data_IF_876834662859
#
_entry.id   IF_876834662859
#
_cell.length_a   1.000
_cell.length_b   1.000
_cell.length_c   1.000
_cell.angle_alpha   90.00
_cell.angle_beta   90.00
_cell.angle_gamma   90.00
#
_symmetry.space_group_name_H-M   'P 1'
#
loop_
_entity.id
_entity.type
_entity.pdbx_description
1 polymer ?
#
# COMPACT_ATOMS: atom_id res chain seq x y z
N UNK A 1 -19.23 -8.97 -19.33
CA UNK A 1 -18.49 -9.31 -17.95
C UNK A 1 -19.05 -8.29 -17.08
N UNK A 2 -19.40 -8.99 -15.92
CA UNK A 2 -19.91 -8.49 -14.41
C UNK A 2 -18.92 -7.41 -13.97
N UNK A 3 -19.67 -6.11 -13.64
CA UNK A 3 -19.23 -5.06 -12.95
C UNK A 3 -18.91 -5.54 -10.96
N UNK A 4 -18.24 -5.16 -11.04
CA UNK A 4 -17.50 -5.57 -9.08
C UNK A 4 -17.41 -3.77 -8.51
N UNK A 5 -18.23 -3.83 -7.78
CA UNK A 5 -18.37 -2.17 -7.02
C UNK A 5 -17.96 -2.39 -5.83
N UNK A 6 -17.23 -1.56 -5.17
CA UNK A 6 -16.84 -1.29 -3.80
C UNK A 6 -18.38 -0.58 -3.20
N UNK A 7 -18.67 -1.30 -1.84
CA UNK A 7 -19.63 -0.95 -0.91
C UNK A 7 -19.27 -0.13 0.16
N UNK A 8 -17.96 -0.80 0.68
CA UNK A 8 -17.60 -0.12 2.00
C UNK A 8 -16.20 -0.40 1.94
N UNK A 9 -15.51 0.69 3.10
CA UNK A 9 -14.08 -0.11 3.26
C UNK A 9 -13.32 0.83 4.68
N UNK A 10 -12.68 -0.05 5.35
CA UNK A 10 -12.36 0.35 6.49
C UNK A 10 -10.68 0.02 6.82
N UNK A 11 -9.83 0.86 7.40
CA UNK A 11 -8.47 0.59 8.10
C UNK A 11 -8.64 0.71 9.54
N UNK A 12 -7.64 0.10 10.02
CA UNK A 12 -6.71 0.43 11.49
C UNK A 12 -6.33 1.75 11.39
N UNK A 13 -5.86 2.69 12.24
CA UNK A 13 -5.08 4.10 12.56
C UNK A 13 -3.62 2.73 12.39
N UNK A 14 -2.19 3.54 11.65
CA UNK A 14 -0.93 2.83 11.04
C UNK A 14 -0.26 2.81 12.43
N UNK A 15 0.38 1.83 13.33
CA UNK A 15 1.16 1.78 14.20
C UNK A 15 2.44 1.91 14.23
N UNK A 16 3.02 2.90 14.85
CA UNK A 16 4.77 2.83 14.67
C UNK A 16 5.22 1.05 14.84
N UNK A 17 6.27 0.22 13.65
CA UNK A 17 6.47 -0.75 13.76
C UNK A 17 7.56 -0.85 14.46
N UNK A 18 7.75 -1.32 16.02
CA UNK A 18 8.59 -0.71 16.99
C UNK A 18 8.05 -1.44 18.22
N UNK A 19 8.79 -2.20 19.03
CA UNK A 19 8.18 -2.96 20.18
C UNK A 19 7.54 -2.00 20.59
N UNK A 20 7.93 -0.52 21.35
CA UNK A 20 6.98 0.75 21.97
C UNK A 20 6.09 1.49 21.15
N UNK A 21 5.58 1.07 19.75
CA UNK A 21 4.77 1.47 19.05
C UNK A 21 3.38 0.79 19.64
N UNK A 22 2.33 1.52 19.65
CA UNK A 22 0.70 1.74 20.30
C UNK A 22 0.02 0.41 19.91
N UNK A 23 0.24 -0.43 18.78
CA UNK A 23 -0.14 -1.68 17.90
C UNK A 23 0.97 -2.89 18.68
N UNK A 24 1.91 -2.97 18.93
CA UNK A 24 3.00 -4.09 19.33
C UNK A 24 2.45 -5.00 19.73
N UNK A 25 1.43 -4.64 20.80
CA UNK A 25 0.98 -5.77 21.90
C UNK A 25 -0.41 -6.16 21.30
N UNK A 26 -1.00 -5.69 20.56
CA UNK A 26 -1.87 -5.91 19.45
C UNK A 26 -1.35 -7.44 18.49
N UNK A 27 -1.98 -8.79 18.76
CA UNK A 27 -1.93 -9.64 17.96
C UNK A 27 -2.32 -9.31 16.07
N UNK A 28 -1.67 -10.08 15.19
CA UNK A 28 -1.82 -9.62 13.82
C UNK A 28 -3.46 -10.02 13.43
N UNK A 29 -3.30 -11.35 14.15
CA UNK A 29 -5.05 -12.25 14.04
C UNK A 29 -5.75 -10.74 14.50
N UNK A 30 -5.48 -9.91 15.54
CA UNK A 30 -6.93 -9.15 16.00
C UNK A 30 -6.76 -8.07 15.05
N UNK A 31 -6.07 -7.45 14.82
CA UNK A 31 -6.04 -6.60 13.45
C UNK A 31 -7.13 -6.60 12.70
N UNK A 32 -6.22 -8.04 11.92
CA UNK A 32 -7.20 -8.59 10.45
C UNK A 32 -8.73 -8.57 11.07
N UNK A 33 -8.63 -9.69 11.94
CA UNK A 33 -10.36 -9.59 12.50
C UNK A 33 -11.12 -8.41 12.47
N UNK A 34 -10.23 -7.59 13.20
CA UNK A 34 -11.08 -6.24 13.99
C UNK A 34 -11.46 -5.46 12.62
N UNK A 35 -10.58 -5.56 11.72
CA UNK A 35 -11.12 -4.49 9.89
C UNK A 35 -12.63 -5.47 9.07
N UNK A 36 -12.66 -6.84 9.72
CA UNK A 36 -13.93 -7.70 8.81
C UNK A 36 -14.78 -7.06 9.54
N UNK A 37 -14.78 -7.05 11.20
CA UNK A 37 -15.90 -7.09 12.22
C UNK A 37 -16.37 -5.67 11.86
N UNK A 38 -15.33 -4.67 11.84
CA UNK A 38 -15.84 -3.36 11.54
C UNK A 38 -16.88 -3.06 9.81
N UNK A 39 -16.45 -3.66 9.12
CA UNK A 39 -17.19 -4.04 7.65
C UNK A 39 -18.48 -4.82 7.64
N UNK A 40 -18.45 -5.90 8.90
CA UNK A 40 -19.30 -6.27 9.44
C UNK A 40 -20.57 -5.69 10.02
N UNK A 41 -20.52 -4.90 11.00
CA UNK A 41 -21.38 -3.99 12.14
C UNK A 41 -22.17 -3.29 11.68
N UNK A 42 -20.78 -2.26 10.84
CA UNK A 42 -20.97 -0.73 10.50
C UNK A 42 -22.20 -0.89 9.00
N UNK A 43 -22.15 -2.11 8.64
CA UNK A 43 -23.26 -1.99 6.89
C UNK A 43 -24.38 -3.45 7.79
N UNK A 44 -24.32 -3.93 9.06
CA UNK A 44 -25.43 -4.60 9.11
C UNK A 44 -25.01 -6.19 8.51
N UNK A 45 -24.15 -6.24 7.59
CA UNK A 45 -23.69 -7.42 6.82
C UNK A 45 -23.71 -8.90 7.19
N UNK A 46 -24.63 -9.40 6.64
CA UNK A 46 -24.95 -10.94 6.63
C UNK A 46 -23.81 -11.34 6.09
N UNK A 47 -22.82 -12.13 6.93
CA UNK A 47 -21.73 -12.68 6.44
C UNK A 47 -21.85 -14.01 5.55
N UNK A 48 -22.61 -14.60 5.54
CA UNK A 48 -22.87 -15.72 4.73
C UNK A 48 -23.04 -15.35 3.64
N UNK A 49 -23.07 -14.18 3.17
CA UNK A 49 -23.37 -13.48 1.96
C UNK A 49 -21.99 -13.88 1.28
N UNK A 50 -20.86 -13.42 2.30
CA UNK A 50 -19.37 -13.78 1.64
C UNK A 50 -18.83 -14.76 1.67
N UNK A 51 -18.49 -14.81 -0.29
CA UNK A 51 -17.62 -16.01 -0.63
C UNK A 51 -16.60 -16.30 -0.12
N UNK A 52 -15.55 -15.05 -0.31
CA UNK A 52 -14.08 -15.16 0.24
C UNK A 52 -14.15 -13.76 0.18
N UNK A 53 -12.32 -14.17 1.32
CA UNK A 53 -11.88 -12.92 1.94
C UNK A 53 -10.49 -13.00 1.86
N UNK A 54 -9.97 -12.15 0.19
CA UNK A 54 -8.68 -12.15 -0.13
C UNK A 54 -8.12 -11.19 1.07
N UNK A 55 -6.90 -11.58 1.31
CA UNK A 55 -5.87 -10.75 2.17
C UNK A 55 -4.54 -10.78 1.79
N UNK A 56 -3.63 -9.33 1.66
CA UNK A 56 -2.27 -9.62 1.76
C UNK A 56 -1.50 -9.10 2.95
N UNK A 57 -0.65 -10.31 2.68
CA UNK A 57 0.10 -10.63 3.80
C UNK A 57 1.68 -10.51 3.23
N UNK A 58 2.92 -9.91 3.59
CA UNK A 58 4.10 -10.21 3.05
C UNK A 58 5.09 -11.22 4.07
N UNK A 59 5.22 -10.61 4.84
CA UNK A 59 5.69 -12.19 5.98
C UNK A 59 4.53 -12.98 6.86
N UNK A 60 3.88 -14.56 5.32
CA UNK A 60 2.97 -14.84 6.13
C UNK A 60 3.94 -16.06 6.88
N UNK A 61 4.16 -15.64 8.05
CA UNK A 61 5.26 -16.39 8.73
C UNK A 61 4.45 -16.13 10.75
N UNK A 62 5.02 -17.69 11.35
CA UNK A 62 4.45 -16.85 12.70
C UNK A 62 3.13 -16.51 13.11
N UNK A 63 3.17 -15.53 13.70
CA UNK A 63 1.67 -15.13 14.01
C UNK A 63 1.13 -14.78 12.55
N UNK A 64 1.35 -14.24 11.49
CA UNK A 64 0.67 -13.63 10.22
C UNK A 64 0.72 -15.45 9.35
N UNK A 65 0.94 -16.40 9.70
CA UNK A 65 0.87 -17.51 9.08
C UNK A 65 -0.10 -17.95 8.99
N UNK A 66 0.09 -19.61 8.27
CA UNK A 66 -1.68 -20.20 8.96
C UNK A 66 -2.60 -19.91 8.00
N UNK A 67 -2.62 -19.03 6.25
CA UNK A 67 -3.69 -18.06 6.18
C UNK A 67 -4.21 -17.89 6.83
N UNK A 68 -3.95 -16.01 7.09
CA UNK A 68 -4.38 -15.44 8.10
C UNK A 68 -5.82 -15.03 7.36
N UNK A 69 -6.09 -15.24 6.00
CA UNK A 69 -7.31 -14.50 6.08
C UNK A 69 -8.66 -15.34 5.78
N UNK A 70 -8.48 -16.33 6.11
CA UNK A 70 -9.61 -17.42 6.50
C UNK A 70 -9.29 -17.29 8.08
N UNK A 71 -8.32 -17.46 9.03
CA UNK A 71 -8.55 -17.43 10.16
C UNK A 71 -9.42 -15.89 10.43
N UNK A 72 -8.70 -14.92 10.15
CA UNK A 72 -9.43 -13.43 10.57
C UNK A 72 -10.93 -13.97 10.36
N UNK A 73 -11.20 -14.15 8.99
CA UNK A 73 -12.79 -14.06 8.89
C UNK A 73 -13.52 -15.26 10.40
N UNK A 74 -12.80 -16.16 10.27
CA UNK A 74 -13.56 -17.09 11.53
C UNK A 74 -13.34 -16.34 12.97
N UNK A 75 -12.45 -15.96 13.53
CA UNK A 75 -11.95 -14.80 14.45
C UNK A 75 -13.03 -13.94 14.69
N UNK A 76 -13.68 -13.29 13.34
CA UNK A 76 -14.02 -12.42 13.47
C UNK A 76 -15.77 -12.57 13.57
N UNK A 77 -16.68 -14.17 13.72
CA UNK A 77 -17.53 -14.37 14.04
C UNK A 77 -18.04 -14.54 12.36
N UNK A 78 -16.96 -14.39 10.98
CA UNK A 78 -18.46 -14.51 10.01
C UNK A 78 -18.52 -15.97 10.21
N UNK A 79 -19.66 -16.47 8.66
CA UNK A 79 -19.95 -17.50 8.99
C UNK A 79 -19.18 -18.59 8.21
N UNK A 80 -19.14 -19.82 8.71
CA UNK A 80 -18.36 -20.94 8.26
C UNK A 80 -17.78 -21.09 6.90
N UNK A 81 -18.72 -20.88 6.05
CA UNK A 81 -19.02 -20.85 4.73
C UNK A 81 -18.15 -19.80 4.23
N UNK A 82 -17.69 -19.03 4.73
CA UNK A 82 -16.77 -17.81 3.71
C UNK A 82 -15.38 -18.26 3.38
N UNK A 83 -14.70 -18.58 2.23
CA UNK A 83 -13.30 -18.80 2.06
C UNK A 83 -12.35 -17.66 2.70
N UNK A 84 -11.20 -17.94 2.06
CA UNK A 84 -10.09 -17.16 2.96
C UNK A 84 -9.15 -17.82 2.13
N UNK A 85 -8.26 -16.59 1.22
CA UNK A 85 -7.19 -16.65 0.67
C UNK A 85 -5.58 -15.77 0.48
N UNK A 86 -4.69 -15.64 1.73
CA UNK A 86 -3.76 -15.40 1.81
C UNK A 86 -2.67 -14.76 0.49
N UNK A 87 -2.28 -13.84 0.46
CA UNK A 87 -1.07 -13.51 -1.04
C UNK A 87 -0.24 -12.52 -0.11
N UNK A 88 0.72 -12.48 -1.23
CA UNK A 88 1.79 -12.82 -1.15
C UNK A 88 2.06 -11.34 -2.51
N UNK A 89 2.55 -10.25 -2.91
CA UNK A 89 2.55 -9.19 -3.55
C UNK A 89 3.92 -8.29 -3.51
N UNK A 90 4.50 -8.63 -2.48
CA UNK A 90 5.18 -7.21 -1.76
C UNK A 90 4.74 -6.23 -1.16
N UNK A 91 5.34 -5.21 -1.43
CA UNK A 91 4.71 -3.51 -1.25
C UNK A 91 2.92 -3.59 -1.49
N UNK A 92 2.90 -4.12 -3.15
CA UNK A 92 1.19 -4.31 -3.36
C UNK A 92 0.01 -5.32 -2.84
N UNK A 93 0.57 -6.22 -2.14
CA UNK A 93 -0.32 -7.42 -2.15
C UNK A 93 -1.45 -6.84 -1.24
N UNK A 94 -1.70 -5.56 -0.58
CA UNK A 94 -3.42 -5.11 -0.40
C UNK A 94 -3.98 -4.64 -1.47
N UNK A 95 -3.49 -4.18 -2.64
CA UNK A 95 -4.18 -3.66 -4.05
C UNK A 95 -4.45 -4.97 -4.88
N UNK A 96 -3.74 -5.98 -4.72
CA UNK A 96 -3.62 -7.01 -5.88
C UNK A 96 -4.38 -8.19 -4.77
N UNK A 97 -4.51 -8.15 -3.50
CA UNK A 97 -5.82 -9.30 -3.12
C UNK A 97 -6.97 -8.52 -3.68
N UNK A 98 -7.06 -6.76 -3.36
CA UNK A 98 -8.04 -6.62 -3.95
C UNK A 98 -8.52 -6.70 -5.40
N UNK A 99 -7.96 -6.69 -6.25
CA UNK A 99 -7.77 -7.02 -7.30
C UNK A 99 -7.96 -8.07 -7.92
N UNK A 100 -7.44 -9.06 -7.14
CA UNK A 100 -7.72 -10.52 -7.18
C UNK A 100 -9.71 -10.90 -6.66
N UNK A 101 -10.07 -10.52 -5.30
CA UNK A 101 -11.26 -10.50 -5.34
C UNK A 101 -12.39 -9.76 -6.34
N UNK A 102 -12.11 -8.51 -7.09
CA UNK A 102 -12.06 -8.11 -7.74
C UNK A 102 -12.62 -9.06 -9.59
N UNK A 103 -11.49 -9.68 -9.30
CA UNK A 103 -11.26 -10.30 -10.56
C UNK A 103 -12.79 -11.89 -10.14
N UNK A 104 -12.37 -12.11 -9.47
CA UNK A 104 -13.20 -13.77 -8.93
C UNK A 104 -14.97 -12.94 -9.34
N UNK A 105 -15.33 -11.85 -8.63
CA UNK A 105 -17.09 -11.22 -8.99
C UNK A 105 -16.47 -11.10 -10.69
N UNK A 106 -15.83 -10.49 -11.53
CA UNK A 106 -16.33 -10.49 -12.41
C UNK A 106 -16.29 -11.48 -13.35
N UNK A 107 -15.19 -12.68 -12.98
CA UNK A 107 -15.62 -13.74 -13.54
C UNK A 107 -16.74 -14.67 -13.22
N UNK A 108 -17.41 -13.91 -12.24
CA UNK A 108 -18.54 -14.81 -11.58
C UNK A 108 -18.58 -15.95 -10.60
N UNK A 109 -17.07 -16.00 -10.08
CA UNK A 109 -16.38 -16.94 -9.08
C UNK A 109 -17.25 -16.67 -7.98
N UNK A 110 -17.55 -15.08 -7.40
CA UNK A 110 -18.17 -14.62 -5.91
C UNK A 110 -19.36 -13.42 -6.27
N UNK A 111 -19.80 -13.54 -5.66
CA UNK A 111 -20.95 -12.21 -5.99
C UNK A 111 -20.70 -11.21 -4.69
N UNK A 112 -20.24 -11.61 -3.37
CA UNK A 112 -19.73 -10.90 -2.36
C UNK A 112 -18.35 -11.24 -1.82
N UNK A 113 -17.56 -10.60 -1.73
CA UNK A 113 -16.02 -10.70 -1.64
C UNK A 113 -15.16 -9.61 -0.95
N UNK A 114 -13.93 -9.38 0.18
CA UNK A 114 -13.52 -8.76 0.60
C UNK A 114 -12.34 -8.83 0.40
N UNK A 115 -11.53 -7.83 -0.26
CA UNK A 115 -10.28 -7.61 -0.56
C UNK A 115 -9.40 -6.78 0.51
N UNK A 116 -7.99 -7.11 0.59
CA UNK A 116 -7.12 -6.61 1.68
C UNK A 116 -6.61 -6.71 2.06
N UNK A 117 -5.94 -6.49 3.67
CA UNK A 117 -4.53 -7.30 4.00
C UNK A 117 -4.15 -6.65 5.66
N UNK A 118 -2.98 -7.32 5.96
CA UNK A 118 -2.59 -7.09 7.12
C UNK A 118 -0.96 -7.20 7.26
N UNK A 119 -0.05 -6.21 7.97
CA UNK A 119 1.26 -6.18 8.48
C UNK A 119 1.40 -5.83 9.64
N UNK A 120 2.03 -6.76 10.30
CA UNK A 120 2.11 -6.53 11.70
C UNK A 120 3.68 -6.29 11.82
N UNK A 121 4.77 -5.28 11.42
CA UNK A 121 6.24 -4.98 10.90
C UNK A 121 6.62 -4.72 12.27
N UNK A 122 6.06 -4.73 13.24
CA UNK A 122 6.95 -4.45 14.92
C UNK A 122 6.77 -6.15 15.46
N UNK A 123 6.48 -7.11 15.31
CA UNK A 123 6.15 -8.63 15.69
C UNK A 123 6.67 -9.22 14.63
N UNK A 124 6.06 -9.46 13.45
CA UNK A 124 6.73 -9.76 12.21
C UNK A 124 8.09 -8.87 11.35
N UNK A 125 8.96 -8.93 11.34
CA UNK A 125 9.92 -7.84 10.62
C UNK A 125 10.23 -8.44 9.12
N UNK A 126 10.44 -7.28 8.45
CA UNK A 126 10.83 -7.61 7.18
C UNK A 126 12.06 -8.44 6.82
N UNK A 127 11.51 -9.95 6.03
CA UNK A 127 12.42 -10.86 5.80
C UNK A 127 12.57 -11.69 6.34
N UNK A 128 11.30 -12.20 7.61
CA UNK A 128 11.12 -13.04 8.33
C UNK A 128 10.82 -14.27 7.36
N UNK A 129 10.39 -14.25 6.26
CA UNK A 129 9.61 -15.41 5.45
C UNK A 129 11.14 -15.77 4.40
N UNK A 130 12.11 -14.76 4.32
CA UNK A 130 13.66 -15.04 3.52
C UNK A 130 13.18 -15.49 2.76
N UNK A 131 14.00 -16.48 1.81
CA UNK A 131 13.57 -16.80 0.20
C UNK A 131 14.37 -16.41 -0.15
N UNK A 132 14.90 -17.15 -1.87
CA UNK A 132 16.09 -17.55 -2.45
C UNK A 132 16.30 -16.12 -3.15
N UNK A 133 15.32 -14.66 -3.23
CA UNK A 133 15.60 -13.94 -3.71
C UNK A 133 17.17 -13.08 -2.83
N UNK A 134 17.22 -13.07 -1.78
CA UNK A 134 18.41 -12.53 -0.75
C UNK A 134 19.49 -13.83 -0.16
N UNK A 135 18.74 -15.02 -0.46
CA UNK A 135 19.63 -15.41 0.33
C UNK A 135 20.43 -17.20 -0.81
N UNK A 136 20.11 -16.73 -2.06
CA UNK A 136 20.31 -17.94 -2.68
C UNK A 136 21.31 -16.82 -3.63
N UNK A 137 23.08 -17.38 -3.31
CA UNK A 137 23.43 -16.19 -4.52
C UNK A 137 23.43 -15.92 -5.91
N UNK A 138 23.27 -17.62 -6.36
CA UNK A 138 23.04 -17.78 -7.75
C UNK A 138 21.42 -16.85 -8.29
N UNK A 139 20.62 -16.61 -7.64
CA UNK A 139 19.80 -15.84 -7.68
C UNK A 139 19.45 -14.40 -7.72
N UNK A 140 20.68 -13.98 -6.84
CA UNK A 140 20.94 -12.40 -6.41
C UNK A 140 22.16 -12.36 -7.26
N UNK A 141 22.58 -13.10 -8.17
CA UNK A 141 23.69 -12.61 -8.83
C UNK A 141 23.06 -12.04 -10.07
N UNK A 142 21.85 -13.41 -10.85
CA UNK A 142 21.34 -13.63 -11.71
C UNK A 142 20.21 -11.85 -12.09
N UNK A 143 19.63 -11.56 -10.58
CA UNK A 143 18.82 -10.33 -10.63
C UNK A 143 19.41 -9.27 -10.53
N UNK A 144 20.52 -9.20 -10.00
CA UNK A 144 21.29 -7.95 -9.40
C UNK A 144 20.83 -7.44 -8.58
N UNK A 145 20.37 -8.66 -7.30
CA UNK A 145 20.21 -8.29 -6.54
C UNK A 145 20.83 -6.66 -5.35
N UNK A 146 20.22 -5.91 -5.15
CA UNK A 146 20.36 -4.65 -3.99
C UNK A 146 18.58 -4.35 -2.89
N UNK A 147 19.46 -3.71 -2.12
CA UNK A 147 18.11 -3.28 -1.10
C UNK A 147 17.51 -2.51 -1.39
N UNK A 148 16.28 -2.14 -1.53
CA UNK A 148 15.48 -1.11 -2.26
C UNK A 148 15.85 -0.01 -1.87
N UNK A 149 16.45 0.65 -0.37
CA UNK A 149 17.03 1.80 -0.16
C UNK A 149 18.19 2.35 -1.08
N UNK A 150 18.96 1.24 -1.70
CA UNK A 150 19.66 1.84 -2.71
C UNK A 150 19.32 1.66 -4.34
N UNK A 151 18.13 0.92 -4.53
CA UNK A 151 17.23 0.98 -5.68
C UNK A 151 16.75 2.41 -5.89
N UNK A 152 16.34 2.93 -4.53
CA UNK A 152 15.45 4.27 -4.48
C UNK A 152 16.96 5.46 -4.83
N UNK A 153 17.89 5.20 -4.39
CA UNK A 153 19.27 6.24 -4.18
C UNK A 153 19.53 5.89 -5.87
N UNK A 154 19.60 4.47 -6.44
CA UNK A 154 19.71 4.74 -8.13
C UNK A 154 18.84 5.59 -8.83
N UNK A 155 17.27 5.56 -8.24
CA UNK A 155 16.71 6.26 -9.18
C UNK A 155 16.75 7.90 -9.01
N UNK A 156 17.15 8.22 -7.77
CA UNK A 156 17.50 9.70 -7.49
C UNK A 156 18.68 10.09 -8.29
N UNK A 157 19.89 9.28 -8.34
CA UNK A 157 21.35 9.29 -9.23
C UNK A 157 20.54 9.73 -10.67
N UNK A 158 20.05 8.36 -11.15
CA UNK A 158 19.86 8.22 -12.80
C UNK A 158 19.27 9.51 -13.15
N UNK A 159 18.06 10.01 -12.46
CA UNK A 159 17.12 11.29 -13.10
C UNK A 159 17.28 12.26 -12.34
N UNK A 160 18.22 12.33 -11.95
CA UNK A 160 19.05 13.71 -10.70
C UNK A 160 18.36 14.28 -9.97
N UNK A 161 17.66 13.99 -9.31
CA UNK A 161 16.67 14.18 -8.01
C UNK A 161 18.50 14.25 -6.37
N UNK A 162 18.41 15.31 -6.38
CA UNK A 162 18.87 15.75 -5.05
C UNK A 162 18.59 15.50 -3.67
N UNK A 163 19.17 15.82 -3.06
CA UNK A 163 18.71 15.73 -1.70
C UNK A 163 17.48 16.72 -1.09
N UNK A 164 17.67 17.85 -1.85
CA UNK A 164 16.68 19.10 -1.46
C UNK A 164 15.61 18.77 -2.10
N UNK A 165 15.43 17.74 -3.45
CA UNK A 165 14.39 17.26 -4.07
C UNK A 165 13.44 16.24 -3.32
N UNK A 166 14.21 15.36 -2.91
CA UNK A 166 13.57 14.14 -1.65
C UNK A 166 12.96 14.75 -0.37
N UNK A 167 13.51 15.57 0.15
CA UNK A 167 13.29 16.33 1.66
C UNK A 167 12.39 17.48 0.99
N UNK A 168 12.20 17.88 0.35
CA UNK A 168 10.94 19.12 0.20
C UNK A 168 9.66 18.22 -0.07
N UNK A 169 9.56 16.84 -0.84
CA UNK A 169 8.52 15.89 -0.92
C UNK A 169 7.79 15.58 0.14
N UNK A 170 9.12 15.34 1.27
CA UNK A 170 8.79 14.42 2.35
C UNK A 170 8.19 15.39 3.64
N UNK A 171 8.54 16.66 3.21
CA UNK A 171 8.10 17.94 3.75
C UNK A 171 6.45 18.02 3.48
N UNK A 172 6.66 17.92 2.43
CA UNK A 172 4.69 18.31 1.48
C UNK A 172 3.88 17.47 2.16
N UNK A 173 4.33 15.40 2.15
CA UNK A 173 3.73 14.64 2.49
C UNK A 173 3.51 14.79 4.10
N UNK A 174 4.08 15.20 4.87
CA UNK A 174 3.73 15.55 6.28
C UNK A 174 2.95 16.20 6.18
N UNK A 175 3.06 17.20 5.40
CA UNK A 175 2.02 18.56 5.51
C UNK A 175 0.83 18.49 5.15
N UNK A 176 0.39 17.63 3.87
CA UNK A 176 -0.83 17.41 3.26
C UNK A 176 -1.16 16.18 4.41
N UNK A 177 -0.74 14.92 4.84
CA UNK A 177 -1.04 14.19 6.21
C UNK A 177 -1.57 14.69 7.54
N UNK A 178 -1.09 15.40 7.64
CA UNK A 178 -1.38 16.36 8.95
C UNK A 178 -2.45 17.25 8.80
N UNK A 179 -2.79 18.04 7.45
CA UNK A 179 -3.97 18.77 6.67
C UNK A 179 -5.05 17.89 7.24
N UNK A 180 -4.87 16.31 6.30
CA UNK A 180 -6.32 15.94 6.04
C UNK A 180 -6.33 14.99 7.21
N UNK A 181 -5.77 14.80 8.44
CA UNK A 181 -6.52 14.34 9.45
C UNK A 181 -6.77 15.71 10.12
N UNK A 182 -6.27 17.06 10.66
CA UNK A 182 -6.81 17.98 11.05
C UNK A 182 -8.30 18.03 10.02
N UNK A 183 -8.49 18.27 8.98
CA UNK A 183 -9.92 18.10 8.35
C UNK A 183 -10.75 17.04 8.34
N UNK A 184 -10.69 16.04 9.06
CA UNK A 184 -11.36 14.73 9.07
C UNK A 184 -11.63 14.14 7.92
N UNK A 185 -10.72 13.76 6.99
CA UNK A 185 -10.42 13.45 5.47
C UNK A 185 -10.97 11.89 6.32
N UNK A 186 -9.89 11.22 7.24
CA UNK A 186 -9.90 9.71 7.37
C UNK A 186 -10.99 9.32 8.28
N UNK A 187 -11.67 10.04 8.70
CA UNK A 187 -12.86 9.94 10.08
C UNK A 187 -13.78 8.82 9.54
N UNK A 188 -13.91 8.42 7.94
CA UNK A 188 -15.17 7.55 7.68
C UNK A 188 -14.15 6.34 7.65
N UNK A 189 -13.14 6.35 7.69
CA UNK A 189 -11.93 5.24 7.12
C UNK A 189 -11.33 4.13 7.81
N UNK A 190 -11.27 5.06 9.31
CA UNK A 190 -10.14 4.70 10.30
C UNK A 190 -11.15 4.12 11.35
N UNK A 191 -11.11 2.84 11.63
CA UNK A 191 -11.50 2.15 12.45
C UNK A 191 -10.43 1.86 13.66
N UNK A 192 -11.02 2.90 15.20
CA UNK A 192 -9.61 2.58 16.21
C UNK A 192 -9.37 1.62 16.72
N UNK A 193 -8.38 1.59 16.94
CA UNK A 193 -8.07 -0.23 17.75
C UNK A 193 -8.04 -0.19 18.97
N UNK A 194 -9.20 -1.01 19.41
CA UNK A 194 -9.30 -1.05 20.98
C UNK A 194 -8.90 -2.35 21.82
N UNK A 195 -8.11 -2.70 23.07
CA UNK A 195 -7.98 -3.58 23.59
C UNK A 195 -9.49 -4.56 24.17
N UNK A 196 -9.58 -5.84 24.41
CA UNK A 196 -10.27 -6.74 25.19
C UNK A 196 -11.65 -5.56 26.18
N UNK A 197 -10.95 -4.91 26.78
CA UNK A 197 -12.00 -4.06 27.79
C UNK A 197 -12.66 -3.23 26.68
N UNK A 198 -12.27 -2.43 25.96
CA UNK A 198 -13.01 -1.37 25.05
C UNK A 198 -12.10 -0.26 25.19
N UNK A 199 -10.94 -0.26 25.77
CA UNK A 199 -10.33 0.82 25.98
C UNK A 199 -9.31 1.34 24.40
N UNK A 200 -9.62 2.28 23.66
CA UNK A 200 -8.75 2.75 22.58
C UNK A 200 -7.11 2.78 22.42
N UNK A 201 -6.69 1.89 22.19
CA UNK A 201 -4.85 2.04 21.97
C UNK A 201 -4.61 2.90 21.09
N UNK A 202 -5.17 2.97 19.98
CA UNK A 202 -4.80 3.85 18.68
C UNK A 202 -5.87 3.92 18.05
N UNK A 203 -5.90 5.39 17.74
CA UNK A 203 -7.34 6.30 17.09
C UNK A 203 -6.96 7.11 15.71
N UNK A 204 -5.37 7.55 15.32
CA UNK A 204 -4.86 8.43 14.40
C UNK A 204 -3.54 7.57 14.35
N UNK A 205 -2.83 7.64 12.99
CA UNK A 205 -1.76 7.72 11.89
C UNK A 205 -0.10 8.01 13.25
N UNK A 206 0.25 7.08 13.92
CA UNK A 206 1.30 7.16 14.68
C UNK A 206 2.51 7.91 14.53
N UNK A 207 3.08 7.58 12.64
CA UNK A 207 4.16 7.61 12.35
C UNK A 207 4.27 9.10 12.19
N UNK A 208 2.70 9.67 11.88
CA UNK A 208 3.19 11.51 11.48
C UNK A 208 3.91 12.36 12.46
N UNK A 209 4.59 13.08 11.62
CA UNK A 209 5.55 13.97 12.30
C UNK A 209 4.71 15.52 11.86
N UNK A 210 3.78 16.10 12.33
CA UNK A 210 3.37 17.48 11.90
C UNK A 210 4.18 18.71 12.50
N UNK A 211 4.86 19.38 11.17
CA UNK A 211 5.31 20.56 11.79
C UNK A 211 7.12 19.89 11.20
N UNK A 212 7.42 18.98 10.37
CA UNK A 212 8.89 18.29 9.74
C UNK A 212 8.92 19.73 9.10
N UNK A 213 10.60 19.98 9.31
CA UNK A 213 11.28 20.89 8.36
C UNK A 213 11.84 20.38 7.59
N UNK A 214 12.56 21.36 6.38
CA UNK A 214 14.04 21.05 5.67
C UNK A 214 15.05 21.07 6.77
N UNK A 215 15.01 21.66 7.64
CA UNK A 215 16.00 22.11 8.44
C UNK A 215 16.48 21.45 8.91
N UNK A 216 15.35 20.37 9.84
CA UNK A 216 15.75 18.92 10.67
C UNK A 216 15.76 17.92 9.53
N UNK A 217 15.00 18.03 8.26
CA UNK A 217 15.64 16.56 7.55
C UNK A 217 16.91 16.67 6.89
N UNK A 218 17.46 18.33 6.68
CA UNK A 218 18.77 17.96 6.38
C UNK A 218 19.73 17.41 7.85
N UNK A 219 19.60 17.78 8.86
CA UNK A 219 20.25 17.27 9.97
C UNK A 219 20.64 15.34 9.78
N UNK A 220 19.58 14.74 9.33
CA UNK A 220 19.91 13.29 9.13
C UNK A 220 20.80 12.82 8.02
N UNK A 221 21.19 11.45 8.55
CA UNK A 221 22.32 10.98 7.64
C UNK A 221 21.81 10.24 6.71
N UNK A 222 21.92 9.79 5.19
CA UNK A 222 21.37 8.65 4.41
C UNK A 222 21.64 7.33 4.80
N UNK A 223 20.62 6.71 4.97
CA UNK A 223 20.40 5.54 5.63
C UNK A 223 20.91 4.20 4.81
N UNK A 224 21.36 4.43 3.90
CA UNK A 224 22.02 3.00 2.92
C UNK A 224 23.19 3.30 2.50
N UNK A 225 23.73 4.87 2.82
CA UNK A 225 25.06 4.84 2.60
C UNK A 225 26.02 4.02 3.32
N UNK A 226 25.82 3.13 4.29
CA UNK A 226 26.94 2.58 4.74
C UNK A 226 26.66 0.61 4.20
N UNK A 227 25.37 0.58 3.53
CA UNK A 227 25.62 -0.57 2.69
C UNK A 227 26.57 -0.19 1.52
N UNK A 228 26.98 0.42 1.21
CA UNK A 228 28.35 0.66 0.19
C UNK A 228 28.83 -0.29 0.77
N UNK A 229 29.54 0.37 1.78
CA UNK A 229 31.29 0.11 2.50
C UNK A 229 30.85 -1.65 2.74
N UNK A 230 29.83 -2.00 3.65
CA UNK A 230 29.83 -3.50 4.25
C UNK A 230 29.45 -4.79 3.28
N UNK A 231 29.02 -4.54 2.36
CA UNK A 231 28.39 -5.25 1.76
C UNK A 231 28.29 -4.92 -0.04
N UNK A 232 28.92 -3.99 -0.77
CA UNK A 232 29.50 -3.42 -1.84
C UNK A 232 28.22 -3.52 -2.50
N UNK A 233 27.09 -3.33 -2.19
CA UNK A 233 25.86 -3.32 -2.90
C UNK A 233 25.76 -2.18 -4.09
N UNK A 234 26.35 -1.01 -3.77
CA UNK A 234 26.62 0.19 -5.08
C UNK A 234 27.11 -0.39 -6.38
N UNK A 235 28.41 -1.57 -5.99
CA UNK A 235 29.48 -1.98 -7.05
C UNK A 235 28.27 -3.52 -7.97
N UNK A 236 27.29 -3.43 -7.15
CA UNK A 236 26.25 -4.38 -7.72
C UNK A 236 25.15 -3.34 -8.57
N UNK A 237 24.79 -2.75 -8.49
CA UNK A 237 24.00 -1.14 -8.88
C UNK A 237 25.01 -0.89 -10.55
N UNK A 238 25.66 -0.64 -9.91
CA UNK A 238 26.73 0.08 -11.30
C UNK A 238 27.01 -1.06 -12.42
N UNK A 239 26.82 -2.02 -12.21
CA UNK A 239 27.52 -3.21 -12.39
C UNK A 239 26.29 -3.28 -13.50
N UNK A 240 25.34 -3.34 -13.03
CA UNK A 240 23.85 -3.10 -13.90
C UNK A 240 23.47 -2.17 -14.71
N UNK A 241 24.31 -0.93 -14.33
CA UNK A 241 24.73 0.10 -14.98
C UNK A 241 25.04 1.42 -15.42
N UNK A 242 26.11 0.56 -15.95
CA UNK A 242 27.61 0.89 -16.49
C UNK A 242 27.58 2.81 -16.59
N UNK A 243 26.52 3.18 -17.16
CA UNK A 243 26.58 5.13 -17.19
C UNK A 243 26.75 5.62 -16.23
N UNK A 244 26.54 4.96 -15.06
CA UNK A 244 26.63 5.67 -13.74
C UNK A 244 27.83 4.91 -13.08
N UNK A 245 28.45 6.46 -12.84
CA UNK A 245 29.79 6.34 -12.28
C UNK A 245 29.78 6.04 -10.51
N UNK A 246 29.16 6.44 -9.64
CA UNK A 246 28.96 6.28 -7.77
C UNK A 246 27.27 7.16 -7.96
N UNK A 247 26.66 5.74 -7.09
CA UNK A 247 25.89 6.40 -6.50
C UNK A 247 25.26 7.58 -5.33
N UNK A 248 24.29 8.22 -5.52
CA UNK A 248 24.49 9.66 -4.90
C UNK A 248 23.17 9.12 -3.84
N UNK A 249 23.51 8.80 -2.61
CA UNK A 249 22.87 8.25 -1.01
C UNK A 249 22.13 9.73 -1.12
N UNK A 250 20.90 9.60 -1.39
CA UNK A 250 19.94 11.02 -0.79
C UNK A 250 18.71 10.42 0.72
N UNK A 251 18.56 9.41 0.33
CA UNK A 251 17.49 9.06 1.26
C UNK A 251 17.81 8.51 2.62
N UNK A 252 17.08 8.33 3.39
CA UNK A 252 17.28 8.74 4.86
C UNK A 252 15.42 8.16 5.34
N UNK A 253 15.32 8.14 7.11
CA UNK A 253 14.26 7.89 7.63
C UNK A 253 13.31 8.89 7.21
N UNK A 254 13.35 10.04 7.42
CA UNK A 254 12.55 11.30 7.13
C UNK A 254 11.84 11.30 5.25
N UNK A 255 12.16 10.81 4.66
CA UNK A 255 12.13 10.65 3.28
C UNK A 255 11.70 9.03 2.14
N UNK A 256 11.86 8.26 3.28
CA UNK A 256 11.43 6.81 2.79
C UNK A 256 10.22 6.80 3.82
N UNK A 257 9.30 5.52 3.14
CA UNK A 257 8.29 5.62 3.81
C UNK A 257 8.37 4.58 5.68
N UNK A 258 7.29 4.92 6.57
CA UNK A 258 7.19 4.31 7.86
C UNK A 258 7.31 2.77 7.98
N UNK A 259 8.02 2.32 8.87
CA UNK A 259 7.83 1.08 9.30
C UNK A 259 6.21 0.91 10.11
N UNK A 260 5.58 0.61 10.09
CA UNK A 260 4.36 0.31 10.61
C UNK A 260 3.62 -1.15 10.80
N UNK A 261 2.59 -1.03 11.88
CA UNK A 261 1.71 -1.98 11.84
C UNK A 261 0.25 -1.48 11.37
N UNK A 262 -0.89 -2.21 10.70
CA UNK A 262 -1.85 -1.72 10.31
C UNK A 262 -2.59 -2.91 9.20
N UNK A 263 -3.96 -2.76 9.44
CA UNK A 263 -4.94 -3.93 8.56
C UNK A 263 -6.00 -3.05 7.57
N UNK A 264 -6.24 -3.54 6.60
CA UNK A 264 -7.39 -2.80 5.86
C UNK A 264 -8.27 -3.94 5.18
N UNK A 265 -9.56 -3.10 4.93
CA UNK A 265 -10.80 -4.61 4.17
C UNK A 265 -11.24 -3.54 3.57
N UNK A 266 -12.02 -4.22 2.29
CA UNK A 266 -12.69 -3.24 1.32
C UNK A 266 -13.62 -4.33 0.69
N UNK A 267 -14.85 -4.42 0.73
CA UNK A 267 -16.40 -4.59 0.87
C UNK A 267 -16.50 -4.72 -1.14
N UNK A 268 -16.38 -6.09 -1.68
CA UNK A 268 -16.84 -5.49 -2.96
C UNK A 268 -17.61 -7.00 -3.50
N UNK A 269 -18.27 -6.33 -4.85
CA UNK A 269 -19.71 -7.32 -4.60
C UNK A 269 -20.32 -6.65 -6.07
N UNK A 270 -20.79 -7.53 -6.99
CA UNK A 270 -21.89 -7.13 -7.88
C UNK A 270 -23.22 -6.32 -7.41
N UNK A 271 -23.74 -5.37 -8.74
CA UNK A 271 -25.01 -4.75 -8.52
C UNK A 271 -25.89 -5.37 -7.36
N UNK A 272 -26.11 -6.43 -7.94
CA UNK A 272 -27.33 -7.32 -7.32
C UNK A 272 -26.92 -8.04 -6.21
N UNK A 273 -25.82 -8.38 -5.74
CA UNK A 273 -25.11 -8.39 -4.38
C UNK A 273 -25.39 -7.10 -3.60
N UNK A 274 -25.02 -6.14 -4.08
CA UNK A 274 -25.69 -4.70 -3.22
C UNK A 274 -27.06 -4.70 -2.87
N UNK A 275 -27.67 -4.72 -3.93
CA UNK A 275 -29.41 -4.87 -3.41
C UNK A 275 -29.91 -6.07 -2.59
N UNK A 276 -29.36 -6.80 -2.30
CA UNK A 276 -29.45 -7.97 -1.05
C UNK A 276 -28.90 -7.66 -0.18
N UNK A 277 -27.90 -6.69 0.33
CA UNK A 277 -26.93 -6.14 1.12
C UNK A 277 -27.71 -5.37 1.89
N UNK A 278 -28.78 -4.51 1.01
CA UNK A 278 -29.34 -2.98 0.90
C UNK A 278 -28.62 -1.67 1.16
N UNK A 279 -26.93 -2.08 0.05
CA UNK A 279 -25.99 -1.20 0.34
C UNK A 279 -25.99 -0.62 -1.27
N UNK A 280 -25.38 1.07 -1.15
CA UNK A 280 -25.33 1.64 -2.23
C UNK A 280 -23.97 1.08 -3.14
N UNK A 281 -23.72 1.13 -3.93
CA UNK A 281 -22.44 1.51 -4.42
C UNK A 281 -21.55 2.54 -4.51
N UNK A 282 -20.41 2.84 -3.79
CA UNK A 282 -19.38 3.99 -3.85
C UNK A 282 -18.54 4.55 -4.90
N UNK A 283 -18.29 3.02 -5.72
CA UNK A 283 -17.66 3.05 -7.05
C UNK A 283 -17.23 1.47 -7.32
N UNK A 284 -16.89 1.67 -9.10
CA UNK A 284 -16.92 1.00 -9.24
C UNK A 284 -15.03 0.49 -9.50
N UNK A 285 -15.13 -0.64 -10.12
CA UNK A 285 -13.32 -1.32 -10.31
C UNK A 285 -13.82 -0.90 -12.12
N UNK A 286 -12.78 -0.02 -12.39
CA UNK A 286 -12.77 0.29 -14.00
C UNK A 286 -12.06 -0.78 -14.38
N UNK A 287 -11.15 -0.97 -13.94
CA UNK A 287 -9.53 -1.89 -14.69
C UNK A 287 -9.07 -2.11 -13.48
N UNK A 288 -7.48 -2.80 -13.63
CA UNK A 288 -6.31 -3.06 -13.12
C UNK A 288 -5.16 -3.70 -14.22
N UNK A 289 -4.22 -3.78 -13.13
CA UNK A 289 -3.47 -4.37 -14.19
C UNK A 289 -2.15 -4.35 -13.21
N UNK A 290 -0.91 -5.91 -13.30
CA UNK A 290 -0.07 -6.11 -13.06
C UNK A 290 0.95 -5.76 -13.85
N UNK A 291 2.20 -5.82 -13.73
CA UNK A 291 3.68 -5.90 -14.97
C UNK A 291 4.89 -6.19 -13.66
N UNK A 292 5.95 -6.95 -14.63
CA UNK A 292 7.27 -6.73 -14.37
C UNK A 292 7.63 -5.83 -14.87
N UNK A 293 8.84 -5.76 -14.07
CA UNK A 293 9.84 -4.27 -14.68
C UNK A 293 11.28 -4.81 -13.94
N UNK A 294 12.45 -4.06 -14.21
CA UNK A 294 13.81 -4.44 -14.09
C UNK A 294 14.13 -4.49 -12.95
N UNK A 295 14.85 -5.65 -12.04
CA UNK A 295 14.60 -6.33 -10.80
C UNK A 295 15.94 -5.51 -10.18
N UNK A 296 16.95 -4.73 -10.75
CA UNK A 296 18.04 -3.71 -9.55
C UNK A 296 17.58 -2.91 -9.29
N UNK A 297 16.88 -1.49 -10.04
CA UNK A 297 16.65 -0.51 -9.98
C UNK A 297 14.85 -0.52 -9.11
N UNK A 298 14.23 -1.74 -9.15
CA UNK A 298 12.73 -2.18 -9.02
C UNK A 298 12.28 -1.67 -9.00
N UNK A 299 12.28 0.21 -8.56
CA UNK A 299 10.83 0.78 -8.33
C UNK A 299 10.16 1.83 -9.13
N UNK A 300 10.85 1.32 -10.70
CA UNK A 300 10.29 2.22 -11.57
C UNK A 300 9.19 1.43 -11.81
N UNK A 301 8.62 0.52 -11.82
CA UNK A 301 7.09 -0.15 -11.79
C UNK A 301 6.09 0.56 -11.85
N UNK A 302 5.69 1.43 -11.42
CA UNK A 302 4.20 2.54 -11.15
C UNK A 302 3.98 3.00 -12.84
N UNK A 303 4.69 3.67 -13.10
CA UNK A 303 5.16 4.42 -14.34
C UNK A 303 4.41 3.25 -15.82
N UNK A 304 5.45 2.35 -15.74
CA UNK A 304 4.99 0.86 -17.17
C UNK A 304 3.69 0.31 -16.38
N UNK A 305 2.67 0.35 -15.63
CA UNK A 305 1.85 -0.36 -15.10
C UNK A 305 0.58 0.48 -15.46
N UNK A 306 1.09 2.14 -15.16
CA UNK A 306 0.15 3.23 -15.18
C UNK A 306 -0.40 2.82 -16.72
N UNK A 307 0.66 2.75 -17.58
CA UNK A 307 0.46 3.12 -18.82
C UNK A 307 -0.41 1.75 -19.36
N UNK A 308 -0.39 0.37 -18.57
CA UNK A 308 -0.92 -1.04 -19.12
C UNK A 308 -1.87 -0.41 -18.63
N UNK A 309 -2.59 -0.07 -17.15
CA UNK A 309 -4.17 -0.04 -17.26
C UNK A 309 -4.65 0.99 -17.76
N UNK A 310 -4.08 2.05 -18.35
CA UNK A 310 -4.70 3.08 -18.84
C UNK A 310 -5.55 2.86 -20.21
N UNK A 311 -4.36 2.02 -20.72
CA UNK A 311 -4.90 1.33 -21.99
C UNK A 311 -5.90 0.00 -22.10
N UNK A 312 -5.66 -0.13 -21.17
CA UNK A 312 -6.90 -1.90 -20.53
C UNK A 312 -8.15 -0.94 -20.63
N UNK A 313 -8.36 0.27 -20.04
CA UNK A 313 -9.23 0.95 -19.96
C UNK A 313 -10.19 1.87 -21.00
N UNK A 314 -9.07 1.82 -21.52
CA UNK A 314 -9.12 3.11 -22.84
C UNK A 314 -9.60 4.40 -22.87
N UNK A 315 -8.36 4.53 -21.56
CA UNK A 315 -8.40 5.93 -21.09
C UNK A 315 -6.53 6.67 -21.28
N UNK A 316 -6.49 8.04 -20.93
CA UNK A 316 -5.49 8.55 -20.71
C UNK A 316 -4.62 8.95 -19.51
N UNK A 317 -3.80 9.77 -18.92
CA UNK A 317 -3.63 10.34 -17.94
C UNK A 317 -4.42 11.43 -17.28
N UNK A 318 -5.06 12.62 -18.56
CA UNK A 318 -6.37 13.37 -18.44
C UNK A 318 -6.93 13.14 -18.45
N UNK A 319 -7.66 11.60 -18.46
CA UNK A 319 -8.88 11.19 -17.44
C UNK A 319 -9.24 10.88 -16.37
N UNK A 320 -7.23 10.88 -15.47
CA UNK A 320 -7.94 10.91 -14.08
C UNK A 320 -7.81 11.86 -13.45
N UNK A 321 -8.31 11.90 -12.68
CA UNK A 321 -8.97 12.98 -11.90
C UNK A 321 -8.17 13.00 -10.48
N UNK A 322 -7.54 11.92 -9.69
CA UNK A 322 -6.59 11.98 -8.55
C UNK A 322 -5.48 10.25 -8.92
N UNK A 323 -4.90 10.23 -8.40
CA UNK A 323 -3.68 9.67 -8.74
C UNK A 323 -2.73 9.58 -6.75
N UNK A 324 -2.85 7.90 -6.92
CA UNK A 324 -2.56 7.51 -5.49
C UNK A 324 -1.46 6.64 -5.47
N UNK A 325 -0.15 6.78 -5.10
CA UNK A 325 0.97 6.56 -5.46
C UNK A 325 1.76 5.96 -3.90
N UNK A 326 1.72 4.87 -4.00
CA UNK A 326 2.27 4.68 -2.54
C UNK A 326 3.65 5.05 -2.48
N UNK A 327 4.19 6.10 -1.71
CA UNK A 327 5.46 6.60 -0.93
C UNK A 327 6.34 5.50 -0.70
N UNK A 328 6.88 4.57 -0.82
CA UNK A 328 7.76 3.86 -0.78
C UNK A 328 9.27 4.73 -0.59
N UNK A 329 9.56 5.65 -1.20
CA UNK A 329 10.46 6.60 -1.44
C UNK A 329 10.22 7.79 -2.40
N UNK A 330 10.69 8.78 -1.52
CA UNK A 330 10.45 10.47 -2.09
C UNK A 330 10.96 10.59 -3.59
N UNK A 331 11.91 9.67 -3.98
CA UNK A 331 12.74 9.78 -5.37
C UNK A 331 11.56 8.97 -6.53
N UNK A 332 10.85 7.90 -5.88
CA UNK A 332 9.73 7.23 -6.50
C UNK A 332 8.60 7.84 -7.09
N UNK A 333 8.37 8.53 -6.29
CA UNK A 333 7.26 9.68 -6.88
C UNK A 333 7.54 10.92 -7.32
N UNK A 334 8.58 11.21 -7.52
CA UNK A 334 9.02 12.08 -8.41
C UNK A 334 9.30 11.66 -9.74
N UNK A 335 9.64 10.86 -9.47
CA UNK A 335 10.46 9.90 -11.14
C UNK A 335 8.89 9.68 -11.88
N UNK A 336 7.99 8.91 -10.71
CA UNK A 336 6.39 9.01 -11.55
C UNK A 336 5.84 10.24 -12.32
N UNK A 337 5.87 11.49 -11.39
CA UNK A 337 5.13 12.37 -11.93
C UNK A 337 5.81 12.72 -12.72
N UNK A 338 7.56 12.87 -13.10
CA UNK A 338 8.31 13.35 -14.20
C UNK A 338 7.87 12.71 -15.48
N UNK A 339 7.95 11.80 -15.47
CA UNK A 339 7.80 10.26 -16.64
C UNK A 339 6.04 10.54 -17.09
N UNK A 340 5.48 10.44 -16.64
CA UNK A 340 3.77 11.02 -16.98
C UNK A 340 3.61 12.26 -17.09
N UNK A 341 4.05 13.11 -16.14
CA UNK A 341 3.73 14.59 -16.53
C UNK A 341 2.76 15.00 -15.89
N UNK A 342 2.51 14.70 -14.82
CA UNK A 342 1.50 14.37 -13.73
C UNK A 342 2.04 16.19 -13.10
N UNK A 343 0.39 16.62 -12.97
CA UNK A 343 0.25 17.73 -12.14
C UNK A 343 0.25 17.25 -10.67
N UNK A 344 1.53 17.85 -9.49
CA UNK A 344 1.79 17.38 -8.34
C UNK A 344 0.17 17.46 -7.43
N UNK A 345 -0.11 18.64 -7.76
CA UNK A 345 -1.60 18.52 -6.73
C UNK A 345 -2.50 17.30 -7.20
N UNK A 346 -2.49 16.71 -8.07
CA UNK A 346 -3.75 15.63 -8.45
C UNK A 346 -2.84 14.31 -7.79
N UNK A 347 -1.45 14.02 -7.15
CA UNK A 347 -0.89 12.96 -6.50
C UNK A 347 -0.73 12.95 -4.71
N UNK A 348 -1.27 11.98 -4.18
CA UNK A 348 -0.94 11.74 -2.94
C UNK A 348 -1.85 13.49 -2.18
N UNK A 349 -2.76 13.80 -3.08
CA UNK A 349 -3.17 14.67 -1.89
C UNK A 349 -3.63 14.83 -0.42
N UNK A 350 -3.81 13.82 0.38
CA UNK A 350 -3.88 13.24 1.43
C UNK A 350 -2.57 13.32 2.13
N UNK A 351 -1.20 13.35 1.43
CA UNK A 351 -0.19 12.18 2.24
C UNK A 351 0.07 11.35 1.47
N UNK A 352 0.90 10.51 2.43
CA UNK A 352 1.08 9.06 1.71
C UNK A 352 2.32 8.41 3.26
N UNK A 353 2.47 7.32 2.57
CA UNK A 353 3.74 6.22 3.44
C UNK A 353 4.74 7.14 3.74
N UNK A 354 4.91 8.33 3.70
CA UNK A 354 6.46 8.87 4.18
C UNK A 354 6.17 9.40 5.52
N UNK A 355 4.45 10.10 5.41
CA UNK A 355 4.05 10.67 6.76
C UNK A 355 3.79 9.52 7.61
N UNK A 356 2.55 9.20 6.92
CA UNK A 356 1.46 7.61 7.71
C UNK A 356 2.55 6.58 7.75
N UNK A 357 3.20 5.94 7.13
CA UNK A 357 3.62 4.28 7.14
C UNK A 357 3.18 3.70 5.94
N UNK A 358 4.14 2.81 6.24
CA UNK A 358 3.74 1.58 5.06
C UNK A 358 3.65 0.22 5.61
N UNK A 359 2.26 -0.24 6.41
CA UNK A 359 2.29 -1.87 6.75
C UNK A 359 2.09 -2.88 5.39
N UNK A 360 3.07 -3.09 4.52
CA UNK A 360 3.40 -3.66 3.62
C UNK A 360 2.14 -4.76 3.28
N UNK A 361 1.61 -5.43 3.39
CA UNK A 361 0.14 -6.19 3.13
C UNK A 361 -1.62 -5.42 3.37
N UNK A 362 -0.93 -4.57 3.76
CA UNK A 362 -2.12 -3.39 3.84
C UNK A 362 -2.27 -2.35 2.97
N UNK A 363 -1.18 -1.78 2.51
CA UNK A 363 -1.47 -0.24 2.25
C UNK A 363 -2.11 -0.18 1.07
N UNK A 364 -1.94 -1.20 0.11
CA UNK A 364 -2.44 -0.76 -1.29
C UNK A 364 -4.19 -1.19 -1.15
N UNK A 365 -4.76 -1.36 -0.31
CA UNK A 365 -6.52 -1.20 0.55
C UNK A 365 -6.40 -0.08 0.82
N UNK A 366 -5.87 0.50 1.97
CA UNK A 366 -5.51 1.62 2.27
C UNK A 366 -5.78 2.57 1.70
N UNK A 367 -4.66 2.63 0.37
CA UNK A 367 -4.89 3.86 -0.53
C UNK A 367 -5.62 3.77 -1.38
N UNK A 368 -6.42 2.64 -1.62
CA UNK A 368 -7.41 2.73 -2.25
C UNK A 368 -8.21 3.15 -1.91
N UNK A 369 -9.07 3.08 -0.82
CA UNK A 369 -10.03 3.57 -0.29
C UNK A 369 -9.99 4.99 0.59
N UNK A 370 -8.55 5.32 0.34
CA UNK A 370 -8.01 6.97 0.82
C UNK A 370 -8.52 7.55 -1.01
N UNK A 371 -8.11 6.80 -1.49
CA UNK A 371 -8.57 7.76 -3.22
C UNK A 371 -10.20 7.60 -3.34
N UNK A 372 -10.75 6.81 -3.14
CA UNK A 372 -12.37 6.74 -2.79
C UNK A 372 -12.78 7.85 -2.08
N UNK A 373 -12.50 7.99 -0.75
CA UNK A 373 -13.03 9.24 -0.02
C UNK A 373 -12.76 10.17 -0.78
N UNK A 374 -11.62 10.30 -1.08
CA UNK A 374 -11.04 11.73 -1.62
C UNK A 374 -11.90 12.29 -2.97
N UNK A 375 -12.65 11.15 -4.07
CA UNK A 375 -13.63 11.12 -5.04
C UNK A 375 -14.58 11.79 -4.37
N UNK A 376 -15.20 11.03 -3.42
CA UNK A 376 -16.57 11.47 -2.88
C UNK A 376 -16.37 12.87 -2.29
N UNK A 377 -15.22 13.22 -1.64
CA UNK A 377 -15.29 14.52 -0.46
C UNK A 377 -14.93 14.89 -1.80
N UNK A 378 -14.33 15.46 -3.26
CA UNK A 378 -14.24 16.74 -3.90
C UNK A 378 -15.68 16.57 -4.84
N UNK A 379 -16.21 15.41 -5.48
CA UNK A 379 -16.98 14.97 -6.27
C UNK A 379 -16.18 15.07 -7.64
N UNK A 380 -14.74 14.87 -7.71
CA UNK A 380 -14.23 14.60 -8.75
C UNK A 380 -14.41 12.62 -9.55
N UNK A 381 -14.44 11.88 -10.93
CA UNK A 381 -15.20 11.06 -10.75
C UNK A 381 -14.11 10.15 -11.29
N UNK A 382 -12.81 10.05 -11.07
CA UNK A 382 -11.81 9.18 -11.41
C UNK A 382 -10.58 9.11 -10.67
N UNK A 383 -9.90 7.37 -9.79
CA UNK A 383 -8.75 7.83 -9.95
C UNK A 383 -8.01 6.62 -10.07
N UNK A 384 -6.83 6.77 -10.12
CA UNK A 384 -5.74 5.69 -10.38
C UNK A 384 -4.45 5.51 -8.86
N UNK A 385 -4.91 4.22 -8.21
CA UNK A 385 -4.33 3.74 -7.29
C UNK A 385 -3.10 2.69 -7.82
N UNK A 386 -1.65 2.76 -7.76
CA UNK A 386 -0.48 2.26 -7.71
C UNK A 386 0.60 2.13 -7.09
N UNK A 387 0.98 0.72 -6.91
CA UNK A 387 2.75 0.70 -5.96
C UNK A 387 3.58 0.78 -6.86
N UNK A 388 4.42 0.74 -6.61
CA UNK A 388 6.54 -0.49 -6.90
C UNK A 388 6.17 -1.52 -5.89
N UNK A 389 6.85 -2.30 -6.24
CA UNK A 389 6.63 -3.69 -5.67
C UNK A 389 8.32 -4.02 -5.81
N UNK A 390 8.73 -4.69 -4.32
CA UNK A 390 10.01 -5.12 -4.66
C UNK A 390 10.30 -6.34 -5.71
N UNK A 391 11.16 -6.97 -6.25
CA UNK A 391 12.24 -7.44 -7.49
C UNK A 391 11.33 -7.18 -8.70
N UNK A 392 11.66 -5.84 -8.41
CA UNK A 392 10.93 -5.26 -10.02
C UNK A 392 9.81 -5.82 -10.19
N UNK A 393 8.52 -5.17 -9.80
CA UNK A 393 7.24 -4.97 -10.05
C UNK A 393 6.36 -3.93 -9.92
N UNK A 394 5.01 -3.88 -10.97
CA UNK A 394 4.15 -2.29 -10.42
C UNK A 394 2.49 -3.03 -10.13
N UNK A 395 1.57 -2.56 -9.51
CA UNK A 395 0.48 -3.02 -9.44
C UNK A 395 -0.71 -1.68 -9.81
N UNK A 396 -1.28 -1.62 -10.50
CA UNK A 396 -2.53 -0.09 -10.43
C UNK A 396 -3.71 -0.81 -10.41
N UNK A 397 -4.88 0.06 -9.99
CA UNK A 397 -5.97 -0.47 -10.50
C UNK A 397 -7.03 1.55 -10.63
N UNK A 398 -7.65 1.27 -11.65
CA UNK A 398 -8.66 2.66 -11.72
C UNK A 398 -9.94 2.34 -11.31
N UNK A 399 -10.19 2.86 -10.39
CA UNK A 399 -11.60 3.26 -9.65
C UNK A 399 -12.34 4.20 -10.25
N UNK A 400 -13.98 4.00 -10.84
CA UNK A 400 -14.96 5.32 -11.16
C UNK A 400 -15.70 5.61 -9.87
N UNK A 401 -16.38 6.65 -9.08
CA UNK A 401 -17.30 7.10 -7.94
C UNK A 401 -18.84 6.44 -9.16
N UNK A 402 -19.30 6.16 -8.75
CA UNK A 402 -21.12 6.35 -8.95
C UNK A 402 -22.00 6.47 -8.43
#
# INVERSE_FOLDING_TARGET
>A
MTECYIYDHVRTPRGRGRPDGALHEVPPIELAAGVLRAIRDRNGLDTGLVDDVVFGCVEPVGEQGADIARLAALHADYAESVAGVQINRFCASGLEATNIAAGQIMAGQSDVAIGGGIESMSRVPIGSSGGAWMTDPAVAFKTYFIPQGISADLIATKWGFSRTDVDLYAVESQRRAALAWEEGRFARSVVPVKDELGLTLLECDEHMRPGTTMQALGGLKPSFAQLRGDYGFDGVAVQRYPEIEAINHVHHSGNSSGIVDGAAAILLGTREAGATMELKPRARIRAFASIGSEPCIMLTGPEQVTRKVLKRAGMTTSDIDLFELNEAFAAVVLLYQKLLKLDPEKVNVNGGAIAMGHPLGATGAMILGTALDELERTGVGTALVTLCVGAGMGTATIIERV
#
